data_IF_706861663978
#
_entry.id   IF_706861663978
#
_cell.length_a   1.000
_cell.length_b   1.000
_cell.length_c   1.000
_cell.angle_alpha   90.00
_cell.angle_beta   90.00
_cell.angle_gamma   90.00
#
_symmetry.space_group_name_H-M   'P 1'
#
loop_
_entity.id
_entity.type
_entity.pdbx_description
1 polymer ?
#
# COMPACT_ATOMS: atom_id res chain seq x y z
N UNK A 1 -36.65 44.66 -33.10
CA UNK A 1 -36.41 44.78 -31.57
C UNK A 1 -34.51 44.36 -31.39
N UNK A 2 -33.63 45.37 -31.51
CA UNK A 2 -32.60 45.35 -31.25
C UNK A 2 -31.62 44.13 -31.42
N UNK A 3 -31.17 43.52 -31.31
CA UNK A 3 -30.47 42.34 -31.21
C UNK A 3 -29.05 42.74 -30.62
N UNK A 4 -28.64 43.23 -29.35
CA UNK A 4 -26.93 44.08 -28.48
C UNK A 4 -25.93 42.66 -28.48
N UNK A 5 -24.90 42.58 -29.69
CA UNK A 5 -23.67 41.89 -29.44
C UNK A 5 -22.99 42.51 -28.30
N UNK A 6 -22.64 41.36 -27.27
CA UNK A 6 -21.34 41.47 -26.39
C UNK A 6 -20.12 41.42 -27.50
N UNK A 7 -19.38 42.50 -26.92
CA UNK A 7 -18.28 41.86 -27.57
C UNK A 7 -17.66 41.69 -26.11
N UNK A 8 -16.44 40.46 -26.07
CA UNK A 8 -15.25 39.86 -25.29
C UNK A 8 -14.23 41.07 -25.20
N UNK A 9 -13.70 41.15 -23.62
CA UNK A 9 -13.32 42.07 -23.21
C UNK A 9 -11.54 41.34 -23.46
N UNK A 10 -10.68 42.14 -23.48
CA UNK A 10 -8.99 41.45 -23.46
C UNK A 10 -8.57 41.39 -21.96
N UNK A 11 -8.31 39.95 -21.42
CA UNK A 11 -7.29 39.84 -20.39
C UNK A 11 -6.15 39.74 -20.85
N UNK A 12 -5.50 40.77 -19.90
CA UNK A 12 -3.79 41.32 -19.30
C UNK A 12 -3.42 39.61 -19.32
N UNK A 13 -2.33 39.42 -20.37
CA UNK A 13 -1.39 38.37 -19.85
C UNK A 13 0.05 38.97 -19.39
N UNK A 14 0.08 38.76 -18.31
CA UNK A 14 1.01 38.73 -17.71
C UNK A 14 1.15 38.08 -16.28
N UNK A 15 2.87 37.38 -16.12
CA UNK A 15 3.71 36.19 -15.99
C UNK A 15 3.61 34.65 -16.62
N UNK A 16 4.29 34.51 -17.46
CA UNK A 16 5.13 33.35 -17.52
C UNK A 16 6.39 33.96 -17.53
N UNK A 17 7.35 34.03 -16.40
CA UNK A 17 9.00 33.80 -16.36
C UNK A 17 9.13 33.67 -15.34
N UNK A 18 9.85 32.31 -15.06
CA UNK A 18 10.56 32.04 -14.09
C UNK A 18 10.34 30.27 -14.40
N UNK A 19 11.31 29.97 -15.35
CA UNK A 19 12.15 28.18 -15.43
C UNK A 19 13.34 28.72 -15.87
N UNK A 20 14.26 27.86 -15.32
CA UNK A 20 15.41 28.14 -15.66
C UNK A 20 16.59 28.74 -14.56
N UNK A 21 16.60 28.10 -13.62
CA UNK A 21 17.99 27.99 -12.94
C UNK A 21 17.97 26.33 -12.03
N UNK A 22 18.13 25.18 -12.23
CA UNK A 22 19.09 24.12 -11.50
C UNK A 22 18.95 22.81 -12.34
N UNK A 23 19.97 22.63 -13.21
CA UNK A 23 20.21 21.97 -14.43
C UNK A 23 21.79 21.78 -15.02
N UNK A 24 22.67 21.82 -14.08
CA UNK A 24 24.17 21.92 -14.15
C UNK A 24 24.92 21.43 -12.98
N UNK A 25 25.32 20.11 -13.20
CA UNK A 25 26.55 19.46 -12.53
C UNK A 25 25.71 18.33 -11.92
N UNK A 26 26.61 16.83 -13.33
CA UNK A 26 26.85 15.99 -13.08
C UNK A 26 26.58 15.14 -14.50
N UNK A 27 27.79 15.69 -15.25
CA UNK A 27 28.24 14.87 -16.63
C UNK A 27 29.96 15.27 -16.82
N UNK A 28 30.45 14.30 -16.18
CA UNK A 28 32.21 13.85 -16.15
C UNK A 28 32.28 13.22 -15.17
N UNK A 29 32.10 11.85 -15.63
CA UNK A 29 33.97 10.74 -15.61
C UNK A 29 33.35 9.54 -16.63
N UNK A 30 34.13 9.42 -17.10
CA UNK A 30 35.10 7.95 -17.69
C UNK A 30 34.35 7.70 -18.82
N UNK A 31 34.44 7.76 -19.74
CA UNK A 31 34.55 6.51 -20.95
C UNK A 31 36.37 6.24 -21.01
N UNK A 32 35.94 4.71 -20.13
CA UNK A 32 37.13 4.06 -21.11
C UNK A 32 36.91 2.80 -21.61
N UNK A 33 37.29 2.55 -22.96
CA UNK A 33 37.36 1.54 -23.88
C UNK A 33 37.99 0.55 -23.19
N UNK A 34 37.33 -0.57 -23.63
CA UNK A 34 37.82 -2.46 -23.56
C UNK A 34 37.42 -2.76 -24.56
N UNK A 35 38.88 -4.01 -25.07
CA UNK A 35 38.20 -4.89 -26.35
C UNK A 35 37.54 -5.76 -26.02
N UNK A 36 37.28 -6.78 -27.59
CA UNK A 36 36.26 -7.81 -27.27
C UNK A 36 37.43 -8.87 -26.98
N UNK A 37 36.97 -9.54 -25.53
CA UNK A 37 37.75 -11.14 -25.55
C UNK A 37 36.64 -12.10 -26.06
N UNK A 38 37.30 -13.18 -26.24
CA UNK A 38 36.73 -14.40 -27.15
C UNK A 38 35.74 -15.30 -26.16
N UNK A 39 35.22 -15.77 -26.76
CA UNK A 39 33.79 -16.68 -26.57
C UNK A 39 34.49 -18.00 -25.26
N UNK A 40 34.22 -18.61 -24.19
CA UNK A 40 33.90 -19.82 -23.74
C UNK A 40 32.81 -19.77 -23.26
N UNK A 41 31.87 -20.78 -23.48
CA UNK A 41 30.93 -21.25 -22.90
C UNK A 41 31.26 -22.22 -21.17
N UNK A 42 31.33 -21.37 -20.55
CA UNK A 42 31.05 -21.50 -19.08
C UNK A 42 30.08 -22.12 -19.16
N UNK A 43 29.89 -23.28 -18.81
CA UNK A 43 29.02 -24.38 -17.72
C UNK A 43 28.32 -23.70 -16.78
N UNK A 44 27.13 -22.87 -16.93
CA UNK A 44 26.46 -22.15 -15.43
C UNK A 44 26.01 -23.71 -14.54
N UNK A 45 26.92 -24.02 -13.88
CA UNK A 45 26.99 -24.55 -12.51
C UNK A 45 25.78 -23.09 -12.11
N UNK A 46 24.34 -24.15 -11.67
CA UNK A 46 23.50 -23.32 -11.30
C UNK A 46 23.71 -23.09 -9.51
N UNK A 47 24.61 -22.50 -8.89
CA UNK A 47 24.61 -22.42 -7.60
C UNK A 47 23.23 -21.97 -7.52
N UNK A 48 22.27 -23.24 -6.78
CA UNK A 48 20.82 -23.10 -6.52
C UNK A 48 21.55 -22.63 -4.97
N UNK A 49 21.86 -21.10 -4.69
CA UNK A 49 22.19 -20.50 -3.76
C UNK A 49 20.94 -20.47 -2.62
N UNK A 50 20.76 -21.14 -1.34
CA UNK A 50 20.22 -20.88 -0.31
C UNK A 50 19.13 -19.92 -0.77
N UNK A 51 18.25 -19.94 -1.17
CA UNK A 51 17.39 -19.42 -0.71
C UNK A 51 16.53 -19.33 0.89
N UNK A 52 16.87 -18.67 1.27
CA UNK A 52 16.62 -19.22 2.65
C UNK A 52 14.91 -19.02 2.45
N UNK A 53 14.39 -20.44 3.22
CA UNK A 53 12.60 -20.64 2.89
C UNK A 53 11.88 -19.17 3.41
N UNK A 54 11.61 -19.08 3.28
CA UNK A 54 9.99 -18.13 3.02
C UNK A 54 8.95 -18.30 3.05
N UNK A 55 8.33 -19.81 3.07
CA UNK A 55 7.52 -20.48 3.28
C UNK A 55 7.43 -20.35 4.89
N UNK A 56 5.97 -20.20 5.06
CA UNK A 56 6.31 -20.17 7.14
C UNK A 56 4.83 -19.72 7.21
N UNK A 57 4.80 -19.44 8.53
CA UNK A 57 3.79 -18.99 9.84
C UNK A 57 4.33 -17.20 9.52
N UNK A 58 3.99 -16.45 9.61
CA UNK A 58 4.11 -15.22 10.19
C UNK A 58 3.07 -14.14 10.71
N UNK A 59 3.32 -13.50 12.07
CA UNK A 59 2.67 -12.83 12.71
C UNK A 59 2.68 -11.48 12.19
N UNK A 60 1.64 -11.13 11.27
CA UNK A 60 1.18 -9.61 11.14
C UNK A 60 1.18 -9.03 11.99
N UNK A 61 1.57 -7.22 11.66
CA UNK A 61 1.37 -6.07 12.43
C UNK A 61 -0.39 -5.34 11.75
N UNK A 62 -0.33 -4.48 12.71
CA UNK A 62 -1.26 -3.81 12.42
C UNK A 62 -1.18 -3.05 10.97
N UNK A 63 -1.87 -2.82 9.81
CA UNK A 63 -1.76 -1.61 9.05
C UNK A 63 -2.15 -0.38 8.72
N UNK A 64 -1.20 0.13 9.39
CA UNK A 64 -1.59 1.93 9.50
C UNK A 64 -1.24 2.74 7.89
N UNK A 65 -2.11 2.88 7.95
CA UNK A 65 -2.62 3.72 6.69
C UNK A 65 -2.30 5.29 7.19
N UNK A 66 -1.28 6.57 6.68
CA UNK A 66 -0.77 7.78 7.15
C UNK A 66 -1.50 8.63 6.02
N UNK A 67 -2.39 9.58 5.97
CA UNK A 67 -2.94 10.31 4.66
C UNK A 67 -2.30 11.61 5.13
N UNK A 68 -2.20 12.03 3.95
CA UNK A 68 -1.34 13.33 4.18
C UNK A 68 -2.40 14.35 2.77
N UNK A 69 -3.41 15.12 3.63
CA UNK A 69 -4.39 16.26 2.73
C UNK A 69 -3.46 17.11 2.34
N UNK A 70 -3.75 17.12 0.67
CA UNK A 70 -2.95 18.38 -0.24
C UNK A 70 -4.20 19.72 -0.34
N UNK A 71 -5.15 18.66 -1.33
CA UNK A 71 -6.21 19.25 -0.85
C UNK A 71 -7.35 18.69 -1.22
N UNK A 72 -8.71 19.81 -0.29
CA UNK A 72 -10.03 18.95 0.12
C UNK A 72 -10.83 20.02 0.19
N UNK A 73 -12.09 19.64 -0.68
CA UNK A 73 -13.08 20.47 -0.80
C UNK A 73 -14.27 19.92 0.01
N UNK A 74 -15.62 20.77 -0.07
CA UNK A 74 -16.72 20.62 0.62
C UNK A 74 -17.28 19.21 0.09
N UNK A 75 -16.82 19.15 -1.18
CA UNK A 75 -17.78 18.45 -2.38
C UNK A 75 -17.23 16.80 -2.12
N UNK A 76 -16.07 17.04 -1.56
CA UNK A 76 -15.63 15.48 -1.39
C UNK A 76 -16.12 14.67 -0.04
N UNK A 77 -16.84 15.29 0.63
CA UNK A 77 -16.93 14.57 1.78
C UNK A 77 -15.97 15.07 3.22
N UNK A 78 -16.40 14.17 4.01
CA UNK A 78 -15.04 14.14 5.14
C UNK A 78 -13.48 13.84 4.60
N UNK A 79 -12.64 14.86 4.90
CA UNK A 79 -10.98 14.45 4.84
C UNK A 79 -10.67 13.30 5.09
N UNK A 80 -10.12 12.24 4.43
CA UNK A 80 -9.21 11.39 5.17
C UNK A 80 -8.42 11.55 6.12
N UNK A 81 -8.83 10.34 7.03
CA UNK A 81 -8.07 10.92 8.50
C UNK A 81 -6.95 9.45 8.61
N UNK A 82 -5.98 9.65 9.07
CA UNK A 82 -5.02 8.37 9.39
C UNK A 82 -5.33 7.33 10.49
N UNK A 83 -5.61 6.08 9.85
CA UNK A 83 -6.12 4.88 10.61
C UNK A 83 -5.68 3.59 11.03
N UNK A 84 -5.28 2.97 12.16
CA UNK A 84 -4.61 1.76 12.04
C UNK A 84 -5.43 0.66 12.05
N UNK A 85 -5.56 -0.69 11.08
CA UNK A 85 -6.48 -1.57 11.43
C UNK A 85 -5.82 -3.07 11.24
N UNK A 86 -6.57 -4.24 12.13
CA UNK A 86 -5.99 -5.42 11.61
C UNK A 86 -4.68 -5.54 12.88
N UNK A 87 -4.25 -6.75 12.43
CA UNK A 87 -2.96 -7.19 13.13
C UNK A 87 -3.02 -8.44 14.17
N UNK A 88 -2.06 -8.78 14.35
CA UNK A 88 -1.68 -10.15 15.16
C UNK A 88 -2.02 -11.39 15.21
N UNK A 89 -2.90 -11.44 14.11
CA UNK A 89 -3.12 -12.58 13.51
C UNK A 89 -1.70 -13.48 12.82
N UNK A 90 -1.85 -14.64 12.51
CA UNK A 90 -0.84 -15.72 12.00
C UNK A 90 -1.19 -15.69 10.50
N UNK A 91 -0.44 -15.05 9.32
CA UNK A 91 -0.16 -15.40 7.80
C UNK A 91 0.31 -16.58 7.49
N UNK A 92 0.04 -17.51 7.06
CA UNK A 92 0.61 -18.69 5.95
C UNK A 92 1.78 -17.69 5.00
N UNK A 93 2.39 -17.64 4.72
CA UNK A 93 3.41 -17.08 3.63
C UNK A 93 3.86 -17.99 2.64
N UNK A 94 4.06 -17.70 1.29
CA UNK A 94 4.08 -18.95 0.42
C UNK A 94 4.74 -18.41 -0.42
N UNK A 95 5.73 -18.80 -1.24
CA UNK A 95 6.64 -18.66 -2.70
C UNK A 95 5.86 -19.40 -3.52
N UNK A 96 4.97 -19.01 -4.67
CA UNK A 96 4.27 -19.23 -5.44
C UNK A 96 5.28 -18.58 -7.00
N UNK A 97 6.27 -19.60 -7.50
CA UNK A 97 7.20 -19.02 -8.78
C UNK A 97 7.37 -18.08 -7.80
N UNK A 98 8.03 -17.06 -8.75
CA UNK A 98 8.62 -15.98 -8.27
C UNK A 98 7.96 -14.72 -7.70
N UNK A 99 6.66 -15.15 -7.17
CA UNK A 99 5.89 -14.20 -6.27
C UNK A 99 5.58 -14.96 -4.87
N UNK A 100 5.64 -13.51 -4.04
CA UNK A 100 5.32 -13.97 -2.74
C UNK A 100 3.46 -13.75 -2.57
N UNK A 101 3.03 -15.08 -2.22
CA UNK A 101 1.79 -14.96 -1.54
C UNK A 101 1.45 -15.37 -0.08
N UNK A 102 0.71 -14.38 0.29
CA UNK A 102 0.42 -14.03 1.63
C UNK A 102 -0.76 -14.64 2.07
N UNK A 103 -1.63 -15.55 2.70
CA UNK A 103 -2.79 -15.86 3.12
C UNK A 103 -3.27 -15.47 4.82
N UNK A 104 -3.58 -14.84 4.63
CA UNK A 104 -4.13 -14.04 5.83
C UNK A 104 -4.56 -12.49 6.03
N UNK A 105 -5.18 -12.25 7.36
CA UNK A 105 -5.75 -10.60 7.59
C UNK A 105 -6.28 -10.36 6.38
N UNK A 106 -7.56 -10.97 6.14
CA UNK A 106 -8.46 -10.37 5.95
C UNK A 106 -8.74 -10.36 4.31
N UNK A 107 -7.84 -10.89 3.51
CA UNK A 107 -7.24 -11.21 2.28
C UNK A 107 -5.87 -11.68 1.70
N UNK A 108 -6.10 -12.81 0.66
CA UNK A 108 -4.90 -12.84 -0.34
C UNK A 108 -4.77 -12.15 -0.66
N UNK A 109 -3.32 -11.90 -0.85
CA UNK A 109 -2.13 -10.73 -1.37
C UNK A 109 -1.48 -11.73 -1.83
N UNK A 110 -1.22 -11.19 -3.71
CA UNK A 110 0.45 -11.49 -4.34
C UNK A 110 0.89 -10.00 -4.38
N UNK A 111 2.60 -10.43 -4.51
CA UNK A 111 3.29 -9.15 -4.58
C UNK A 111 3.12 -8.62 -5.98
N UNK A 112 2.77 -9.48 -7.30
CA UNK A 112 2.05 -8.83 -7.97
C UNK A 112 0.95 -8.36 -8.36
N UNK A 113 -0.01 -7.93 -7.01
CA UNK A 113 -1.29 -7.38 -7.32
C UNK A 113 -1.14 -5.98 -6.70
N UNK A 114 -2.49 -5.46 -6.61
CA UNK A 114 -1.88 -4.40 -6.25
C UNK A 114 -2.47 -3.85 -4.63
N UNK A 115 -2.15 -3.89 -3.83
CA UNK A 115 -2.42 -3.77 -2.51
C UNK A 115 -3.48 -3.04 -2.05
N UNK A 116 -3.68 -1.91 -2.55
CA UNK A 116 -5.13 -1.64 -2.39
C UNK A 116 -6.28 -2.36 -2.88
N UNK A 117 -7.25 -2.47 -2.15
CA UNK A 117 -8.24 -2.96 -3.17
C UNK A 117 -9.68 -2.54 -3.58
N UNK A 118 -9.06 -1.32 -3.67
CA UNK A 118 -9.73 -0.41 -4.83
C UNK A 118 -10.44 -0.82 -6.20
N UNK A 119 -11.50 -0.96 -6.78
CA UNK A 119 -11.60 -1.85 -7.65
C UNK A 119 -11.12 -1.65 -9.13
N UNK A 120 -10.63 -0.16 -9.22
CA UNK A 120 -10.48 0.67 -10.42
C UNK A 120 -8.88 0.20 -10.56
N UNK A 121 -8.48 -0.33 -9.37
CA UNK A 121 -6.81 0.14 -9.76
C UNK A 121 -6.19 -1.52 -10.36
N UNK A 122 -5.60 -1.52 -11.35
CA UNK A 122 -5.29 -2.22 -12.15
C UNK A 122 -3.16 -2.21 -12.38
N UNK A 123 -3.06 -3.29 -12.53
CA UNK A 123 -1.48 -3.17 -12.37
C UNK A 123 -0.60 -2.48 -13.81
N UNK A 124 -0.19 -1.47 -13.36
CA UNK A 124 0.66 -1.27 -14.85
C UNK A 124 1.75 -1.24 -15.02
N UNK A 125 2.72 -1.88 -13.83
CA UNK A 125 3.70 -1.83 -13.84
C UNK A 125 4.36 -3.24 -12.15
N UNK A 126 5.36 -4.19 -12.44
CA UNK A 126 5.93 -5.02 -11.51
C UNK A 126 6.99 -5.20 -12.09
N UNK A 127 8.17 -5.75 -10.79
CA UNK A 127 9.55 -6.16 -11.24
C UNK A 127 9.84 -6.72 -9.61
N UNK A 128 10.64 -7.41 -9.71
CA UNK A 128 11.29 -8.66 -8.85
C UNK A 128 12.97 -8.40 -9.10
N UNK A 129 13.33 -8.26 -7.88
CA UNK A 129 14.54 -8.43 -7.63
C UNK A 129 15.70 -9.83 -7.80
N UNK A 130 16.72 -9.94 -8.52
CA UNK A 130 17.05 -10.94 -8.85
C UNK A 130 17.33 -12.20 -7.38
N UNK A 131 17.56 -11.87 -6.32
CA UNK A 131 17.61 -12.67 -4.82
C UNK A 131 16.25 -12.95 -4.70
N UNK A 132 14.85 -12.54 -5.05
CA UNK A 132 13.78 -13.23 -4.75
C UNK A 132 13.16 -12.87 -3.34
N UNK A 133 14.03 -11.73 -3.05
CA UNK A 133 13.95 -10.86 -1.55
C UNK A 133 12.78 -9.24 -1.63
N UNK A 134 12.69 -8.95 -2.93
CA UNK A 134 12.15 -8.02 -3.12
C UNK A 134 11.00 -7.45 -4.51
N UNK A 135 9.98 -6.95 -4.16
CA UNK A 135 9.19 -6.96 -5.30
C UNK A 135 9.19 -5.31 -5.28
N UNK A 136 8.65 -5.11 -6.58
CA UNK A 136 8.16 -3.50 -6.72
C UNK A 136 6.94 -3.59 -7.58
N UNK A 137 5.62 -3.35 -7.01
CA UNK A 137 4.65 -3.01 -8.16
C UNK A 137 3.56 -1.75 -8.14
N UNK A 138 3.62 -1.57 -9.19
CA UNK A 138 2.76 0.10 -9.36
C UNK A 138 1.65 -0.32 -10.00
N UNK A 139 0.42 0.37 -9.32
CA UNK A 139 -1.01 0.41 -9.99
C UNK A 139 -1.50 1.90 -10.12
N UNK A 140 -2.19 1.69 -10.83
CA UNK A 140 -2.85 2.90 -11.15
C UNK A 140 -4.27 2.58 -11.98
N UNK A 141 -5.07 4.00 -12.37
CA UNK A 141 -6.31 3.78 -12.36
C UNK A 141 -6.60 4.18 -14.07
N UNK A 142 -7.55 3.82 -14.89
CA UNK A 142 -7.44 4.38 -16.13
C UNK A 142 -7.66 5.58 -15.72
N UNK A 143 -7.05 6.65 -17.35
CA UNK A 143 -6.69 7.34 -17.30
C UNK A 143 -8.22 8.27 -17.55
N UNK A 144 -9.38 7.84 -17.68
CA UNK A 144 -10.50 7.82 -17.79
C UNK A 144 -11.48 7.90 -16.44
N UNK A 145 -10.77 7.36 -15.32
CA UNK A 145 -11.69 7.47 -13.89
C UNK A 145 -11.57 8.55 -13.23
N UNK A 146 -12.83 8.61 -13.10
CA UNK A 146 -12.64 10.52 -11.84
C UNK A 146 -12.37 10.10 -10.61
N UNK A 147 -11.78 8.62 -10.47
CA UNK A 147 -11.09 8.80 -8.76
C UNK A 147 -9.34 8.31 -9.83
N UNK A 148 -8.92 8.88 -9.86
CA UNK A 148 -7.57 8.77 -10.34
C UNK A 148 -7.09 8.34 -8.99
N UNK A 149 -6.00 7.05 -9.05
CA UNK A 149 -4.98 6.49 -8.05
C UNK A 149 -3.98 6.34 -8.69
N UNK A 150 -2.78 6.75 -8.46
CA UNK A 150 -1.11 5.95 -8.04
C UNK A 150 -0.57 5.36 -7.26
N UNK A 151 -0.61 4.30 -7.00
CA UNK A 151 0.12 3.88 -5.99
C UNK A 151 1.09 2.77 -6.26
N UNK A 152 2.48 2.79 -5.54
CA UNK A 152 3.26 1.97 -5.75
C UNK A 152 3.96 1.45 -4.34
N UNK A 153 3.70 0.07 -4.46
CA UNK A 153 4.20 -1.14 -3.47
C UNK A 153 5.44 -1.75 -3.40
N UNK A 154 5.88 -1.45 -1.99
CA UNK A 154 7.45 -2.14 -2.29
C UNK A 154 7.49 -3.48 -1.17
N UNK A 155 7.63 -4.77 -1.70
CA UNK A 155 7.62 -5.85 -0.37
C UNK A 155 8.95 -6.18 -0.49
N UNK A 156 9.49 -6.22 0.75
CA UNK A 156 10.95 -6.62 1.23
C UNK A 156 10.96 -7.55 1.89
N UNK A 157 11.96 -8.49 2.36
CA UNK A 157 12.00 -10.13 3.03
C UNK A 157 13.18 -10.65 3.27
N UNK A 158 13.52 -10.31 4.50
CA UNK A 158 14.87 -10.51 5.66
C UNK A 158 14.77 -12.04 6.19
N UNK A 159 15.05 -12.38 6.98
CA UNK A 159 15.54 -14.08 7.37
C UNK A 159 13.93 -13.71 8.83
N UNK A 160 13.77 -12.57 9.03
CA UNK A 160 13.01 -12.37 10.14
C UNK A 160 11.58 -12.15 10.02
N UNK A 161 12.02 -11.16 8.85
CA UNK A 161 10.63 -9.92 8.70
C UNK A 161 10.01 -10.23 7.33
N UNK A 162 9.33 -9.80 7.28
CA UNK A 162 8.54 -9.22 5.77
C UNK A 162 7.98 -7.61 6.07
N UNK A 163 8.36 -6.85 4.99
CA UNK A 163 7.87 -5.31 5.16
C UNK A 163 7.29 -5.02 3.54
N UNK A 164 6.05 -4.66 3.94
CA UNK A 164 4.87 -4.18 3.01
C UNK A 164 4.89 -2.45 3.38
N UNK A 165 5.18 -1.58 2.39
CA UNK A 165 5.39 -0.66 2.40
C UNK A 165 4.86 0.12 0.98
N UNK A 166 3.61 0.76 0.99
CA UNK A 166 2.81 1.25 -0.30
C UNK A 166 2.76 2.81 -0.14
N UNK A 167 3.21 3.69 -0.97
CA UNK A 167 3.16 5.16 -0.86
C UNK A 167 2.24 4.90 -2.17
N UNK A 168 0.99 6.16 -2.05
CA UNK A 168 0.40 6.34 -3.96
C UNK A 168 -0.39 7.53 -3.22
N UNK A 169 -0.96 8.61 -4.65
CA UNK A 169 -2.08 9.46 -4.53
C UNK A 169 -3.24 9.53 -5.19
N UNK A 170 -4.27 9.97 -4.82
CA UNK A 170 -5.69 9.88 -4.86
C UNK A 170 -5.90 11.18 -5.44
N UNK A 171 -6.64 11.51 -6.73
CA UNK A 171 -6.99 12.25 -6.95
C UNK A 171 -8.56 12.47 -7.69
N UNK A 172 -9.37 13.09 -6.80
CA UNK A 172 -11.10 12.70 -6.93
C UNK A 172 -11.68 14.02 -7.39
N UNK A 173 -12.11 14.22 -8.90
CA UNK A 173 -13.22 15.26 -9.27
C UNK A 173 -14.57 15.06 -9.28
N UNK A 174 -14.80 15.87 -8.21
CA UNK A 174 -16.64 16.48 -8.28
C UNK A 174 -16.73 17.25 -8.34
N UNK A 175 -17.92 17.25 -9.26
CA UNK A 175 -18.38 19.23 -9.73
C UNK A 175 -17.97 20.02 -9.28
N UNK A 176 -16.60 20.18 -10.52
CA UNK A 176 -15.33 21.21 -10.94
C UNK A 176 -14.51 20.90 -9.86
N UNK A 177 -14.68 20.11 -8.44
CA UNK A 177 -13.94 20.33 -7.57
C UNK A 177 -12.61 18.90 -7.39
N UNK A 178 -11.62 19.41 -6.85
CA UNK A 178 -10.24 18.56 -6.64
C UNK A 178 -9.90 18.03 -5.62
N UNK A 179 -10.02 16.89 -5.12
CA UNK A 179 -9.88 16.05 -3.91
C UNK A 179 -8.51 15.39 -3.95
N UNK A 180 -7.72 16.05 -3.46
CA UNK A 180 -5.87 14.91 -3.40
C UNK A 180 -5.79 15.07 -1.78
N UNK A 181 -5.19 13.61 -2.07
CA UNK A 181 -4.60 13.13 -0.55
C UNK A 181 -3.38 12.33 -1.13
N UNK A 182 -2.33 12.37 -0.20
CA UNK A 182 -1.35 11.56 -0.21
C UNK A 182 -1.59 10.54 0.39
N UNK A 183 -1.10 8.85 0.54
CA UNK A 183 -1.64 7.67 1.46
C UNK A 183 0.33 7.20 1.43
N UNK A 184 0.67 7.05 2.78
CA UNK A 184 1.83 5.83 3.09
C UNK A 184 1.01 4.81 4.05
N UNK A 185 0.78 3.35 3.18
CA UNK A 185 0.75 2.88 4.04
C UNK A 185 1.98 1.78 4.49
N UNK A 186 2.04 0.99 5.84
CA UNK A 186 3.31 0.36 6.09
C UNK A 186 2.34 -1.03 7.16
N UNK A 187 2.59 -2.18 6.63
CA UNK A 187 2.78 -3.32 7.28
C UNK A 187 4.03 -4.51 7.81
N UNK A 188 4.27 -4.78 8.72
CA UNK A 188 5.15 -5.82 8.79
C UNK A 188 4.98 -7.24 9.18
N UNK A 189 5.36 -8.33 8.84
CA UNK A 189 5.46 -9.60 9.46
C UNK A 189 6.36 -10.02 9.98
N UNK A 190 6.52 -10.38 11.20
CA UNK A 190 7.10 -11.46 11.65
C UNK A 190 7.14 -12.69 11.78
N UNK A 191 8.76 -13.79 11.80
CA UNK A 191 8.46 -14.47 11.59
C UNK A 191 8.22 -15.49 12.95
N UNK A 192 7.08 -16.45 12.53
CA UNK A 192 6.86 -17.49 13.89
C UNK A 192 7.36 -18.47 13.90
N UNK A 193 7.16 -19.42 12.78
CA UNK A 193 7.82 -20.48 11.89
C UNK A 193 8.17 -21.23 10.78
N UNK A 194 9.39 -21.43 10.28
CA UNK A 194 9.18 -21.73 9.22
C UNK A 194 8.66 -23.24 8.35
N UNK A 195 8.16 -23.50 7.22
CA UNK A 195 7.46 -24.50 7.05
C UNK A 195 8.98 -25.26 6.40
N UNK A 196 9.41 -26.38 6.98
CA UNK A 196 10.15 -27.75 6.52
C UNK A 196 10.40 -27.71 5.10
N UNK A 197 11.78 -27.36 4.70
CA UNK A 197 11.85 -28.00 3.05
C UNK A 197 10.89 -29.20 2.75
N UNK A 198 10.43 -29.10 1.84
CA UNK A 198 9.61 -30.11 1.55
C UNK A 198 11.04 -31.10 1.22
N UNK A 199 10.87 -32.69 1.28
CA UNK A 199 12.00 -34.05 0.94
C UNK A 199 12.27 -33.73 -0.73
N UNK A 200 13.24 -33.72 -0.92
CA UNK A 200 13.68 -34.14 -2.15
C UNK A 200 13.63 -34.95 -2.55
N UNK A 201 12.47 -34.89 -3.92
CA UNK A 201 12.14 -36.32 -4.50
C UNK A 201 13.40 -37.11 -4.74
N UNK A 202 13.38 -37.96 -4.17
CA UNK A 202 14.19 -39.10 -4.37
C UNK A 202 13.93 -39.93 -5.84
N UNK A 203 13.66 -39.98 -6.98
CA UNK A 203 13.45 -40.32 -8.35
C UNK A 203 13.99 -42.45 -8.21
N UNK A 204 12.93 -42.58 -7.58
CA UNK A 204 12.89 -44.41 -7.38
C UNK A 204 11.79 -44.27 -8.45
N UNK A 205 12.13 -45.04 -9.64
CA UNK A 205 11.17 -45.74 -10.42
C UNK A 205 11.10 -46.81 -9.79
N UNK A 206 9.90 -47.19 -9.61
CA UNK A 206 9.43 -48.50 -9.32
C UNK A 206 8.18 -48.79 -9.19
N UNK A 207 7.70 -50.08 -10.21
CA UNK A 207 6.41 -50.45 -10.88
C UNK A 207 4.84 -50.03 -9.57
N UNK A 208 4.09 -49.98 -10.13
CA UNK A 208 3.15 -50.45 -9.22
C UNK A 208 2.60 -51.46 -9.08
N UNK A 209 2.24 -51.55 -7.38
CA UNK A 209 1.54 -52.99 -6.73
C UNK A 209 0.27 -52.06 -6.91
N UNK A 210 -1.03 -53.19 -7.49
CA UNK A 210 -2.23 -53.63 -6.84
C UNK A 210 -2.46 -54.25 -5.26
N UNK A 211 -3.11 -53.27 -4.39
CA UNK A 211 -2.85 -53.82 -3.57
C UNK A 211 -4.12 -53.01 -2.99
N UNK A 212 -5.57 -53.86 -2.93
CA UNK A 212 -6.47 -54.29 -2.13
C UNK A 212 -6.86 -53.47 -0.75
N UNK A 213 -7.67 -52.74 -0.43
CA UNK A 213 -8.29 -51.70 0.65
C UNK A 213 -8.48 -52.52 1.96
N UNK A 214 -7.51 -52.39 3.02
CA UNK A 214 -7.56 -52.69 4.50
C UNK A 214 -8.21 -51.62 5.08
N UNK A 215 -9.06 -52.14 6.06
CA UNK A 215 -9.42 -51.04 6.62
C UNK A 215 -8.81 -50.35 7.55
N UNK A 216 -9.59 -48.72 7.62
CA UNK A 216 -8.50 -47.92 8.27
C UNK A 216 -8.36 -48.38 9.90
N UNK A 217 -6.99 -48.02 10.06
CA UNK A 217 -6.30 -47.94 11.83
C UNK A 217 -7.46 -46.54 12.47
N UNK A 218 -8.04 -46.65 13.62
CA UNK A 218 -8.33 -46.08 14.17
C UNK A 218 -7.46 -45.09 14.75
N UNK A 219 -7.75 -43.71 14.23
CA UNK A 219 -6.77 -42.23 14.73
C UNK A 219 -6.20 -42.31 15.79
N UNK A 220 -5.39 -41.85 16.15
CA UNK A 220 -4.64 -41.50 18.00
C UNK A 220 -5.18 -40.46 18.05
N UNK A 221 -5.35 -40.28 19.36
CA UNK A 221 -6.32 -39.29 19.90
C UNK A 221 -5.23 -37.78 19.60
N UNK A 222 -6.26 -37.17 19.36
CA UNK A 222 -5.64 -35.61 18.32
C UNK A 222 -5.80 -34.70 19.81
N UNK A 223 -4.73 -33.37 19.09
CA UNK A 223 -4.56 -32.42 19.97
C UNK A 223 -6.13 -31.92 20.38
N UNK A 224 -7.35 -32.13 20.01
CA UNK A 224 -8.70 -31.43 20.38
C UNK A 224 -9.51 -32.23 21.14
N UNK A 225 -8.95 -33.35 21.62
CA UNK A 225 -9.88 -34.05 22.28
C UNK A 225 -10.59 -33.14 23.58
N UNK A 226 -10.39 -32.17 24.08
CA UNK A 226 -11.03 -31.05 24.98
C UNK A 226 -10.54 -29.77 24.37
N UNK A 227 -11.79 -29.07 23.44
CA UNK A 227 -12.09 -27.93 23.18
C UNK A 227 -11.91 -26.56 23.86
N UNK A 228 -11.36 -25.53 23.33
CA UNK A 228 -11.51 -24.23 24.78
C UNK A 228 -12.07 -23.80 24.40
N UNK A 229 -12.24 -22.32 24.64
CA UNK A 229 -13.80 -21.33 24.62
C UNK A 229 -13.38 -21.13 22.89
N UNK A 230 -14.85 -20.16 22.70
CA UNK A 230 -14.93 -20.17 21.24
C UNK A 230 -13.59 -18.54 21.01
N UNK A 231 -12.54 -18.67 19.90
CA UNK A 231 -12.27 -17.34 19.96
C UNK A 231 -12.13 -16.97 18.27
N UNK A 232 -12.61 -17.86 18.03
CA UNK A 232 -12.98 -17.59 16.05
C UNK A 232 -13.88 -18.00 15.88
N UNK A 233 -14.94 -17.05 14.58
CA UNK A 233 -15.93 -17.67 14.12
C UNK A 233 -15.25 -17.72 12.60
N UNK A 234 -15.64 -18.52 12.05
CA UNK A 234 -15.18 -18.07 10.24
C UNK A 234 -16.57 -19.07 9.41
N UNK A 235 -16.62 -18.42 8.51
CA UNK A 235 -17.30 -18.59 7.79
C UNK A 235 -16.79 -18.91 6.20
N UNK A 236 -16.46 -19.87 5.26
CA UNK A 236 -16.27 -20.22 3.88
C UNK A 236 -17.83 -20.96 3.03
N UNK A 237 -17.57 -19.99 1.93
CA UNK A 237 -17.12 -19.19 1.22
C UNK A 237 -17.45 -17.35 1.83
N UNK A 238 -16.53 -16.38 1.65
CA UNK A 238 -17.14 -15.04 2.07
C UNK A 238 -18.12 -14.18 1.02
N UNK A 239 -17.90 -15.14 -0.47
CA UNK A 239 -19.39 -14.11 -1.29
C UNK A 239 -19.49 -15.71 -2.33
N UNK A 240 -20.68 -15.83 -2.77
CA UNK A 240 -21.65 -16.70 -3.42
C UNK A 240 -22.09 -15.94 -4.25
N UNK A 241 -21.95 -16.04 -5.97
CA UNK A 241 -23.16 -15.80 -6.76
C UNK A 241 -23.84 -17.07 -7.35
N UNK A 242 -25.08 -16.89 -6.90
CA UNK A 242 -26.25 -18.06 -6.76
C UNK A 242 -27.25 -17.47 -8.09
N UNK A 243 -27.94 -18.64 -8.98
CA UNK A 243 -28.74 -18.79 -9.86
C UNK A 243 -30.47 -18.09 -8.99
N UNK A 244 -31.28 -18.26 -9.59
CA UNK A 244 -32.69 -18.04 -9.45
C UNK A 244 -33.17 -19.77 -8.88
N UNK A 245 -33.31 -20.15 -8.03
CA UNK A 245 -33.82 -21.34 -7.81
C UNK A 245 -32.64 -22.06 -6.96
N UNK A 246 -31.43 -21.64 -6.97
CA UNK A 246 -30.00 -22.08 -6.68
C UNK A 246 -30.18 -22.55 -5.59
N UNK A 247 -29.01 -23.92 -4.97
CA UNK A 247 -29.42 -24.01 -3.11
C UNK A 247 -27.81 -23.98 -2.94
N UNK A 248 -27.01 -23.30 -1.95
CA UNK A 248 -25.88 -23.28 -1.65
C UNK A 248 -25.77 -23.64 -0.10
N UNK A 249 -24.88 -24.46 0.58
CA UNK A 249 -24.51 -24.66 1.84
C UNK A 249 -23.26 -23.69 2.28
N UNK A 250 -23.21 -22.98 3.01
CA UNK A 250 -22.34 -21.84 3.83
C UNK A 250 -21.37 -22.59 4.82
N UNK A 251 -20.26 -22.92 5.06
CA UNK A 251 -19.44 -23.68 6.33
C UNK A 251 -19.50 -22.43 7.23
N UNK A 252 -19.93 -22.87 7.97
CA UNK A 252 -19.49 -22.23 9.41
C UNK A 252 -18.79 -22.92 10.21
N UNK A 253 -17.46 -22.30 11.28
CA UNK A 253 -16.70 -22.99 12.05
C UNK A 253 -16.73 -22.23 13.00
N UNK A 254 -16.74 -22.85 14.23
CA UNK A 254 -16.31 -21.71 15.82
C UNK A 254 -15.02 -22.76 15.83
N UNK A 255 -14.13 -21.76 16.23
CA UNK A 255 -12.54 -22.60 16.88
C UNK A 255 -12.12 -21.72 18.38
N UNK A 256 -11.69 -22.50 19.09
CA UNK A 256 -10.65 -22.18 20.33
C UNK A 256 -9.63 -21.17 19.61
N UNK A 257 -8.15 -21.53 20.94
CA UNK A 257 -6.93 -20.23 20.50
C UNK A 257 -6.39 -21.49 20.05
N UNK A 258 -6.47 -22.59 19.73
CA UNK A 258 -5.68 -23.84 19.44
C UNK A 258 -6.25 -24.44 18.40
N UNK A 259 -7.08 -23.63 17.53
CA UNK A 259 -7.69 -23.85 16.59
C UNK A 259 -8.77 -25.07 16.25
N UNK A 260 -8.83 -25.83 17.41
CA UNK A 260 -10.11 -26.98 17.69
C UNK A 260 -11.62 -26.65 17.72
N UNK A 261 -12.19 -27.18 16.87
CA UNK A 261 -13.74 -26.82 16.74
C UNK A 261 -14.57 -26.69 18.27
N UNK A 262 -15.24 -25.90 18.50
CA UNK A 262 -15.75 -26.01 19.77
C UNK A 262 -16.86 -26.22 20.35
N UNK A 263 -17.61 -26.81 19.21
CA UNK A 263 -19.42 -27.18 18.84
C UNK A 263 -20.46 -26.08 19.04
N UNK A 264 -19.79 -25.02 19.08
CA UNK A 264 -20.23 -23.62 19.28
C UNK A 264 -21.54 -23.55 17.96
N UNK A 265 -22.66 -23.71 18.14
CA UNK A 265 -23.35 -23.58 16.91
C UNK A 265 -24.07 -22.07 16.54
N UNK A 266 -23.43 -22.05 14.77
CA UNK A 266 -24.07 -20.76 14.27
C UNK A 266 -25.34 -20.33 14.22
N UNK A 267 -25.75 -19.18 14.09
CA UNK A 267 -27.22 -18.99 14.05
C UNK A 267 -27.06 -18.07 13.02
N UNK A 268 -27.69 -18.29 11.71
CA UNK A 268 -27.70 -17.59 10.38
C UNK A 268 -29.38 -16.64 10.21
N UNK A 269 -29.23 -15.41 9.90
CA UNK A 269 -29.79 -14.75 9.33
C UNK A 269 -29.69 -14.19 8.37
N UNK A 270 -30.73 -13.91 7.45
CA UNK A 270 -31.24 -13.39 6.08
C UNK A 270 -32.46 -12.33 5.87
N UNK A 271 -31.96 -11.47 5.27
CA UNK A 271 -33.68 -10.63 4.61
C UNK A 271 -34.54 -11.25 3.60
N UNK A 272 -35.57 -11.96 4.35
CA UNK A 272 -36.65 -12.61 3.48
C UNK A 272 -37.31 -12.21 2.36
N UNK A 273 -37.39 -10.88 2.21
CA UNK A 273 -37.91 -10.01 1.53
C UNK A 273 -37.01 -9.85 0.27
N UNK A 274 -36.09 -10.14 -0.06
CA UNK A 274 -35.10 -10.78 -1.02
C UNK A 274 -35.50 -12.02 -1.57
N UNK A 275 -36.31 -12.49 -1.06
CA UNK A 275 -36.85 -14.43 -2.03
C UNK A 275 -35.55 -14.86 -1.11
N UNK A 276 -34.78 -14.90 -0.51
CA UNK A 276 -33.43 -16.09 0.64
C UNK A 276 -34.56 -16.54 1.74
N UNK A 277 -34.22 -17.82 1.93
CA UNK A 277 -34.09 -18.62 2.87
C UNK A 277 -32.48 -18.95 3.61
N UNK A 278 -32.52 -18.96 4.42
CA UNK A 278 -31.48 -19.72 4.88
C UNK A 278 -31.74 -20.91 6.36
N UNK A 279 -31.40 -21.98 6.08
CA UNK A 279 -31.72 -22.64 7.65
C UNK A 279 -30.46 -23.29 8.57
N UNK A 280 -30.26 -23.64 9.35
CA UNK A 280 -30.04 -23.62 10.72
C UNK A 280 -28.95 -24.38 9.93
N UNK A 281 -28.28 -24.91 9.09
CA UNK A 281 -27.05 -25.61 8.86
C UNK A 281 -26.21 -24.89 7.83
N UNK A 282 -27.09 -23.66 7.56
CA UNK A 282 -26.15 -22.72 6.26
C UNK A 282 -26.27 -22.83 5.14
N UNK A 283 -27.52 -23.72 4.97
CA UNK A 283 -28.29 -23.62 3.35
C UNK A 283 -29.11 -22.78 3.53
N UNK A 284 -28.49 -22.18 2.25
CA UNK A 284 -29.26 -21.28 1.36
C UNK A 284 -29.79 -21.64 0.36
N UNK A 285 -31.54 -20.90 0.24
CA UNK A 285 -32.08 -21.26 -1.04
C UNK A 285 -32.36 -19.71 -1.37
N UNK A 286 -32.41 -19.76 -3.02
CA UNK A 286 -32.69 -18.70 -3.99
C UNK A 286 -33.93 -19.15 -4.55
N UNK A 287 -35.80 -18.00 -4.04
CA UNK A 287 -36.44 -18.36 -4.77
C UNK A 287 -36.60 -18.22 -6.26
N UNK A 288 -37.61 -18.85 -6.77
CA UNK A 288 -37.54 -18.60 -8.44
C UNK A 288 -38.11 -16.90 -9.17
N UNK A 289 -38.85 -16.41 -7.79
CA UNK A 289 -38.95 -15.03 -7.43
C UNK A 289 -38.44 -13.95 -6.51
N UNK A 290 -37.13 -14.29 -6.47
CA UNK A 290 -36.22 -13.52 -6.01
C UNK A 290 -35.64 -12.52 -6.54
N UNK A 291 -35.48 -11.01 -5.56
CA UNK A 291 -34.97 -10.38 -6.23
C UNK A 291 -33.13 -10.54 -6.54
N UNK A 292 -32.60 -9.94 -7.83
CA UNK A 292 -31.55 -10.00 -8.23
C UNK A 292 -30.59 -9.00 -7.56
N UNK A 293 -29.32 -9.14 -7.30
CA UNK A 293 -28.32 -8.19 -6.67
C UNK A 293 -28.12 -8.73 -5.59
N UNK A 294 -27.03 -7.85 -4.65
CA UNK A 294 -26.20 -8.58 -3.59
C UNK A 294 -27.12 -8.20 -2.05
N UNK A 295 -27.38 -9.54 -1.63
CA UNK A 295 -27.95 -9.84 -0.40
C UNK A 295 -27.08 -10.34 0.89
N UNK A 296 -26.70 -9.61 1.98
CA UNK A 296 -26.22 -10.19 3.21
C UNK A 296 -26.57 -10.96 3.91
N UNK A 297 -26.11 -12.33 4.65
CA UNK A 297 -26.26 -13.24 5.81
C UNK A 297 -25.21 -12.82 6.14
N UNK A 298 -25.97 -12.63 7.74
CA UNK A 298 -25.60 -12.52 9.01
C UNK A 298 -25.17 -14.17 9.89
N UNK A 299 -24.28 -14.00 9.76
CA UNK A 299 -23.64 -15.36 10.80
C UNK A 299 -23.24 -15.03 12.28
N UNK A 300 -24.10 -15.52 13.22
CA UNK A 300 -23.29 -15.21 14.63
C UNK A 300 -23.38 -15.94 15.80
N UNK A 301 -22.28 -16.12 16.77
CA UNK A 301 -21.84 -17.04 17.51
C UNK A 301 -20.96 -16.20 18.63
N UNK A 302 -21.23 -17.30 19.95
CA UNK A 302 -20.93 -16.75 21.05
C UNK A 302 -20.81 -14.88 21.36
N UNK A 303 -21.90 -14.61 20.83
CA UNK A 303 -22.25 -12.62 20.65
C UNK A 303 -21.64 -12.16 19.64
N UNK A 304 -20.75 -12.99 18.79
CA UNK A 304 -19.95 -11.95 17.54
C UNK A 304 -20.92 -12.22 16.72
N UNK A 305 -20.62 -11.62 15.91
CA UNK A 305 -21.95 -11.39 13.95
C UNK A 305 -19.92 -11.32 13.03
N UNK A 306 -20.72 -12.28 12.36
CA UNK A 306 -19.93 -12.33 10.89
C UNK A 306 -20.66 -11.99 9.60
N UNK A 307 -20.89 -11.26 8.78
CA UNK A 307 -21.37 -11.15 7.47
C UNK A 307 -21.16 -11.44 6.02
N UNK A 308 -21.33 -12.54 5.05
CA UNK A 308 -21.34 -13.01 3.82
C UNK A 308 -22.01 -12.50 3.27
N UNK A 309 -22.18 -12.79 1.66
CA UNK A 309 -22.52 -11.95 0.68
C UNK A 309 -22.70 -12.69 -0.26
N UNK A 310 -24.52 -13.19 -0.37
CA UNK A 310 -24.81 -14.02 -1.53
C UNK A 310 -25.36 -12.84 -2.81
N UNK A 311 -24.66 -12.95 -3.93
CA UNK A 311 -25.05 -12.08 -5.27
C UNK A 311 -26.18 -13.12 -6.24
N UNK A 312 -27.47 -12.58 -6.05
CA UNK A 312 -28.60 -13.41 -6.99
C UNK A 312 -28.71 -13.06 -7.93
N UNK A 313 -28.56 -13.63 -9.57
CA UNK A 313 -28.72 -13.47 -10.39
C UNK A 313 -29.16 -14.34 -11.19
N UNK A 314 -29.85 -13.84 -12.63
CA UNK A 314 -30.71 -14.34 -13.92
C UNK A 314 -29.69 -15.53 -14.15
N UNK A 315 -30.16 -16.60 -14.90
CA UNK A 315 -29.21 -17.38 -15.95
C UNK A 315 -28.17 -16.86 -16.87
N UNK A 316 -29.02 -15.65 -17.53
CA UNK A 316 -28.38 -14.89 -18.71
C UNK A 316 -27.46 -13.95 -18.32
N UNK A 317 -27.10 -13.69 -17.09
CA UNK A 317 -26.16 -13.04 -16.50
C UNK A 317 -25.11 -13.44 -15.63
N UNK A 318 -25.39 -14.72 -15.53
CA UNK A 318 -24.58 -15.55 -14.57
C UNK A 318 -22.54 -15.39 -15.02
N UNK A 319 -22.79 -15.84 -16.16
CA UNK A 319 -21.41 -16.04 -16.73
C UNK A 319 -20.70 -14.54 -16.88
N UNK A 320 -21.24 -13.51 -17.18
CA UNK A 320 -20.59 -12.12 -17.35
C UNK A 320 -20.27 -11.84 -16.02
N UNK A 321 -21.33 -12.12 -14.89
CA UNK A 321 -20.94 -11.85 -13.64
C UNK A 321 -19.79 -12.61 -12.98
N UNK A 322 -19.74 -13.73 -13.48
CA UNK A 322 -18.46 -14.48 -12.95
C UNK A 322 -16.94 -14.02 -13.62
N UNK A 323 -17.35 -14.04 -14.55
CA UNK A 323 -16.03 -13.02 -15.35
C UNK A 323 -15.38 -11.87 -14.85
N UNK A 324 -16.23 -11.39 -13.92
CA UNK A 324 -16.16 -10.17 -13.63
C UNK A 324 -16.07 -10.00 -12.10
N UNK A 325 -16.33 -10.86 -11.79
CA UNK A 325 -16.29 -10.88 -10.03
C UNK A 325 -15.46 -11.25 -9.02
N UNK A 326 -14.31 -11.99 -10.20
CA UNK A 326 -12.95 -12.01 -9.29
C UNK A 326 -13.11 -13.68 -8.40
N UNK A 327 -14.57 -14.32 -8.81
CA UNK A 327 -15.23 -15.21 -8.18
C UNK A 327 -14.26 -16.84 -8.89
N UNK A 328 -13.80 -17.67 -8.17
CA UNK A 328 -14.23 -19.15 -8.98
C UNK A 328 -15.10 -19.68 -10.00
N UNK A 329 -14.70 -21.02 -10.59
CA UNK A 329 -15.23 -21.60 -11.37
C UNK A 329 -16.67 -21.77 -10.71
N UNK A 330 -16.95 -21.99 -9.30
CA UNK A 330 -18.31 -22.35 -9.23
C UNK A 330 -19.20 -21.19 -8.13
N UNK A 331 -18.38 -19.86 -8.55
CA UNK A 331 -19.19 -18.23 -7.94
C UNK A 331 -18.76 -18.03 -6.44
N UNK A 332 -17.77 -19.25 -6.04
CA UNK A 332 -17.54 -18.73 -5.15
C UNK A 332 -16.05 -17.41 -4.69
N UNK A 333 -16.03 -17.28 -3.78
CA UNK A 333 -14.79 -15.93 -3.20
C UNK A 333 -13.99 -17.21 -2.44
N UNK A 334 -12.37 -17.42 -2.48
CA UNK A 334 -11.47 -17.93 -1.89
C UNK A 334 -11.27 -18.06 -0.85
N UNK A 335 -11.80 -16.79 -0.23
CA UNK A 335 -11.80 -16.21 1.17
C UNK A 335 -12.87 -16.56 2.19
N UNK A 336 -12.18 -16.32 3.32
CA UNK A 336 -13.23 -16.50 4.76
C UNK A 336 -13.61 -15.24 5.07
N UNK A 337 -14.81 -15.49 5.62
CA UNK A 337 -15.16 -14.30 6.36
C UNK A 337 -15.38 -14.39 7.85
N UNK A 338 -14.13 -13.94 8.73
CA UNK A 338 -13.65 -14.22 10.36
C UNK A 338 -14.09 -12.91 10.99
N UNK A 339 -13.93 -13.80 12.24
CA UNK A 339 -14.37 -12.31 13.32
C UNK A 339 -13.88 -13.12 14.49
N UNK A 340 -12.81 -12.54 15.25
CA UNK A 340 -12.09 -13.00 16.19
C UNK A 340 -12.96 -12.55 17.89
N UNK A 341 -13.54 -14.26 18.62
CA UNK A 341 -14.41 -14.07 19.81
C UNK A 341 -13.63 -13.41 20.93
N UNK A 342 -13.44 -12.29 21.14
CA UNK A 342 -12.63 -11.76 22.30
C UNK A 342 -13.04 -12.60 23.78
N UNK A 343 -11.76 -13.36 24.41
CA UNK A 343 -12.45 -14.46 25.06
C UNK A 343 -12.79 -13.90 26.24
N UNK A 344 -14.11 -14.58 26.92
CA UNK A 344 -14.90 -14.05 28.52
C UNK A 344 -13.48 -14.68 29.41
N UNK A 345 -12.54 -14.39 29.25
CA UNK A 345 -11.27 -14.80 30.75
C UNK A 345 -11.26 -13.19 30.96
N UNK A 346 -12.33 -12.28 31.54
CA UNK A 346 -12.29 -11.27 32.53
C UNK A 346 -12.89 -11.49 33.33
N UNK A 347 -12.37 -11.95 34.26
CA UNK A 347 -12.65 -11.72 35.96
C UNK A 347 -12.87 -10.58 36.32
N UNK A 348 -13.83 -10.28 36.49
CA UNK A 348 -14.34 -9.27 37.08
C UNK A 348 -14.33 -8.50 37.99
N UNK A 349 -12.81 -7.75 37.40
CA UNK A 349 -11.68 -6.55 38.14
C UNK A 349 -12.75 -5.42 37.14
N UNK A 350 -13.27 -4.39 37.78
CA UNK A 350 -13.88 -3.42 38.10
C UNK A 350 -12.84 -2.55 36.72
N UNK A 351 -13.45 -2.06 35.83
CA UNK A 351 -12.32 -1.30 35.03
C UNK A 351 -12.31 0.25 35.95
N UNK A 352 -11.27 0.66 36.56
CA UNK A 352 -10.59 1.75 36.45
C UNK A 352 -10.31 2.02 35.29
N UNK A 353 -10.84 2.91 34.88
CA UNK A 353 -11.09 4.41 33.88
C UNK A 353 -9.54 5.07 33.96
N UNK A 354 -8.35 4.37 34.34
CA UNK A 354 -7.15 5.26 34.25
C UNK A 354 -7.44 5.91 33.09
N UNK A 355 -7.39 7.25 33.69
CA UNK A 355 -7.56 8.52 32.32
C UNK A 355 -6.21 8.60 31.99
N UNK A 356 -5.88 7.63 30.60
CA UNK A 356 -4.71 7.43 29.51
C UNK A 356 -4.94 8.97 28.77
N UNK A 357 -6.05 10.06 29.22
CA UNK A 357 -5.88 11.37 28.67
C UNK A 357 -5.08 12.23 28.83
N UNK A 358 -4.85 12.34 30.16
CA UNK A 358 -3.81 12.99 30.59
C UNK A 358 -2.47 13.03 30.41
N UNK A 359 -1.97 11.33 30.16
CA UNK A 359 -0.58 10.94 30.01
C UNK A 359 -0.38 11.16 28.61
N UNK A 360 -1.30 11.05 27.80
CA UNK A 360 -1.40 11.60 26.38
C UNK A 360 -1.21 12.75 26.18
N UNK A 361 -2.18 14.12 26.60
CA UNK A 361 -1.73 15.14 26.50
C UNK A 361 -0.45 15.96 27.46
N UNK A 362 0.03 15.32 28.55
CA UNK A 362 1.69 15.59 28.62
C UNK A 362 2.95 15.08 27.27
N UNK A 363 2.30 13.99 27.18
CA UNK A 363 3.35 13.77 25.86
C UNK A 363 3.65 14.34 24.62
N UNK A 364 2.26 14.56 24.29
CA UNK A 364 1.98 15.26 23.29
C UNK A 364 2.47 16.92 23.26
N UNK A 365 2.08 17.56 24.30
CA UNK A 365 2.95 19.05 24.37
C UNK A 365 4.17 18.99 24.68
N UNK A 366 4.87 17.90 25.26
CA UNK A 366 6.23 17.39 24.91
C UNK A 366 6.92 17.74 24.01
N UNK A 367 6.34 16.77 22.53
CA UNK A 367 6.69 16.98 21.78
C UNK A 367 6.88 17.64 20.62
N UNK A 368 5.49 19.06 20.62
CA UNK A 368 5.46 19.91 20.28
C UNK A 368 5.94 21.48 21.01
N UNK A 369 6.72 21.52 21.89
CA UNK A 369 6.99 22.21 22.32
C UNK A 369 9.03 21.67 21.87
N UNK A 370 9.32 20.33 21.93
CA UNK A 370 10.59 20.20 21.87
C UNK A 370 10.52 20.89 19.84
N UNK A 371 9.90 20.25 19.19
CA UNK A 371 9.77 20.72 18.00
C UNK A 371 9.98 21.88 17.63
N UNK A 372 9.15 22.90 18.20
CA UNK A 372 9.19 24.50 18.27
C UNK A 372 11.02 24.95 18.43
N UNK A 373 10.86 24.40 19.89
CA UNK A 373 12.62 25.06 19.77
C UNK A 373 13.32 24.48 19.05
N UNK A 374 13.52 23.28 18.54
CA UNK A 374 14.56 22.83 17.44
C UNK A 374 14.44 23.65 16.35
N UNK A 375 13.41 24.03 15.76
CA UNK A 375 12.97 25.06 14.38
C UNK A 375 13.55 26.31 14.70
N UNK A 376 13.29 27.10 15.99
CA UNK A 376 13.99 28.48 16.66
C UNK A 376 15.30 28.12 16.47
N UNK A 377 15.87 27.57 16.79
CA UNK A 377 17.20 27.20 16.24
C UNK A 377 18.12 27.12 15.49
N UNK A 378 17.22 26.17 14.51
CA UNK A 378 17.65 26.09 12.94
C UNK A 378 17.32 27.28 12.67
N UNK A 379 16.47 28.48 12.75
CA UNK A 379 15.77 29.53 12.23
C UNK A 379 17.00 30.41 12.42
N UNK A 380 17.32 31.01 14.00
CA UNK A 380 18.46 30.95 14.17
C UNK A 380 20.31 31.15 13.42
N UNK A 381 20.57 29.89 13.37
CA UNK A 381 21.37 29.52 12.90
C UNK A 381 21.37 29.81 11.25
N UNK A 382 20.28 29.08 10.63
CA UNK A 382 20.41 29.99 9.13
C UNK A 382 20.46 31.33 9.04
N UNK A 383 19.61 32.31 9.57
CA UNK A 383 19.87 33.95 9.67
C UNK A 383 20.93 34.39 10.53
N UNK A 384 21.68 33.57 11.26
CA UNK A 384 23.37 34.11 11.68
C UNK A 384 24.42 33.89 10.47
N UNK A 385 23.56 32.56 9.86
CA UNK A 385 24.75 32.66 8.34
C UNK A 385 24.39 33.27 7.29
N UNK A 386 22.93 33.22 7.29
CA UNK A 386 22.76 34.80 5.78
C UNK A 386 23.43 36.23 5.90
N UNK A 387 23.37 36.58 7.24
CA UNK A 387 24.21 37.70 7.56
C UNK A 387 25.58 37.98 7.74
N UNK A 388 26.12 36.55 7.92
CA UNK A 388 27.55 36.76 7.49
C UNK A 388 27.74 36.68 6.22
N UNK A 389 27.31 36.19 5.10
CA UNK A 389 27.12 35.93 3.97
C UNK A 389 27.16 36.88 2.90
N UNK A 390 26.01 37.85 3.92
CA UNK A 390 25.33 39.06 3.19
C UNK A 390 26.77 40.47 3.74
N UNK A 391 27.78 40.12 4.65
CA UNK A 391 28.51 40.98 4.91
C UNK A 391 30.11 40.68 3.88
N UNK A 392 29.69 39.50 3.94
CA UNK A 392 31.47 38.84 2.56
C UNK A 392 31.12 39.61 1.48
N UNK A 393 29.92 39.15 0.71
CA UNK A 393 29.57 39.89 -0.52
C UNK A 393 29.43 41.43 -0.46
N UNK A 394 29.17 42.33 0.48
CA UNK A 394 29.45 43.71 0.44
C UNK A 394 30.85 43.99 0.57
N UNK A 395 31.64 43.41 1.38
CA UNK A 395 33.52 43.67 1.30
C UNK A 395 33.78 43.42 -0.03
N UNK A 396 33.30 42.22 -0.75
CA UNK A 396 33.57 41.79 -2.25
C UNK A 396 33.20 42.65 -2.97
N UNK A 397 32.03 42.82 -2.91
CA UNK A 397 31.86 44.29 -3.84
C UNK A 397 32.46 45.88 -3.82
N UNK A 398 32.54 46.33 -2.53
CA UNK A 398 33.72 47.55 -2.09
C UNK A 398 34.81 47.03 -2.83
N UNK A 399 35.45 45.80 -2.73
CA UNK A 399 37.46 45.82 -3.56
C UNK A 399 37.13 46.04 -4.73
N UNK A 400 35.89 45.27 -5.53
CA UNK A 400 35.65 45.49 -6.95
C UNK A 400 35.54 46.96 -7.38
N UNK A 401 34.99 47.55 -6.80
CA UNK A 401 34.41 48.78 -6.56
C UNK A 401 36.10 50.22 -6.97
N UNK A 402 36.61 49.38 -5.70
CA UNK A 402 38.30 50.42 -5.94
C UNK A 402 39.05 50.15 -6.67
N UNK A 403 38.80 48.61 -7.15
CA UNK A 403 39.89 48.38 -8.06
C UNK A 403 39.25 48.68 -9.42
N UNK A 404 38.09 49.13 -9.50
CA UNK A 404 37.24 49.70 -11.28
C UNK A 404 37.69 51.55 -11.16
N UNK A 405 37.95 51.60 -9.71
CA UNK A 405 37.97 52.74 -9.27
C UNK A 405 39.79 53.65 -9.70
N UNK A 406 40.07 52.66 -9.49
CA UNK A 406 41.86 53.21 -9.38
C UNK A 406 41.83 52.69 -10.98
N UNK A 407 41.54 51.59 -11.79
CA UNK A 407 41.81 51.32 -12.99
C UNK A 407 41.15 52.74 -14.34
N UNK A 408 39.81 53.21 -13.49
CA UNK A 408 39.53 54.37 -14.15
C UNK A 408 40.39 55.18 -14.31
N UNK A 409 40.93 55.83 -13.02
CA UNK A 409 41.87 56.69 -12.90
C UNK A 409 43.19 56.55 -13.10
N UNK A 410 43.82 55.60 -13.73
CA UNK A 410 44.76 55.15 -14.29
C UNK A 410 44.62 55.36 -15.76
N UNK A 411 43.72 54.76 -16.25
CA UNK A 411 43.28 55.75 -18.00
C UNK A 411 42.58 56.69 -17.98
N UNK A 412 42.05 57.75 -17.13
CA UNK A 412 41.92 58.99 -16.94
C UNK A 412 44.05 59.63 -17.10
N UNK A 413 44.51 59.32 -16.43
CA UNK A 413 45.77 59.88 -16.24
C UNK A 413 46.89 59.62 -17.50
N UNK A 414 46.86 58.38 -18.17
CA UNK A 414 46.84 58.27 -19.61
C UNK A 414 46.83 59.22 -20.44
N UNK A 415 45.25 59.28 -20.70
CA UNK A 415 44.92 60.61 -21.65
C UNK A 415 45.25 61.61 -21.27
N UNK A 416 45.55 62.11 -20.30
CA UNK A 416 45.77 63.08 -20.19
C UNK A 416 47.19 63.26 -20.53
N UNK A 417 48.38 62.72 -20.07
CA UNK A 417 49.34 62.14 -20.55
C UNK A 417 49.52 62.01 -22.33
N UNK A 418 48.21 61.53 -22.98
CA UNK A 418 48.59 61.69 -24.03
C UNK A 418 48.25 62.80 -25.01
N UNK A 419 47.66 63.69 -24.06
CA UNK A 419 46.96 64.94 -24.86
C UNK A 419 47.61 65.84 -24.25
N UNK A 420 48.31 66.07 -22.95
CA UNK A 420 49.99 66.81 -23.14
C UNK A 420 51.15 66.56 -24.53
N UNK A 421 51.30 65.16 -24.49
CA UNK A 421 52.19 64.90 -25.43
C UNK A 421 52.11 65.35 -26.79
N UNK A 422 50.69 65.05 -27.32
CA UNK A 422 50.25 65.95 -28.65
C UNK A 422 50.22 67.24 -28.39
N UNK A 423 49.96 68.04 -27.22
CA UNK A 423 50.28 69.46 -27.27
C UNK A 423 51.55 69.60 -27.51
N UNK A 424 52.50 69.10 -26.83
CA UNK A 424 53.89 69.58 -26.77
C UNK A 424 54.25 69.67 -28.41
N UNK A 425 53.75 68.20 -28.79
CA UNK A 425 53.81 68.39 -30.29
C UNK A 425 53.47 69.05 -31.31
N UNK A 426 52.70 69.36 -30.95
CA UNK A 426 51.91 71.02 -32.00
C UNK A 426 52.62 71.96 -31.69
N UNK A 427 53.03 72.36 -30.36
CA UNK A 427 53.86 73.60 -30.24
C UNK A 427 55.66 73.37 -30.68
N UNK A 428 55.87 72.26 -30.77
CA UNK A 428 57.23 72.23 -31.29
C UNK A 428 56.92 72.00 -33.58
N UNK A 429 55.95 72.20 -33.74
CA UNK A 429 55.63 72.57 -35.37
C UNK A 429 54.92 73.68 -35.49
#
# INVERSE_FOLDING_TARGET
>A
MSNASFAPTPTPSWLSATAVVLTALLALFVTASSPPAAAQPASASTTASAAAAIDGKWRQSALREDYTVQQWQSSCGPAPTSTSSGGGDVATVKLEGDELVILGGGRVFRSNQCYDPMPTLARAAHSRDPSGRSWRTRCSTPAGDPRRATLQTLVTVSSTRIEIAETGRYEVTVNDGHCVADVKRNRSLALVSLDAAPPTPTATATAAPSETVAPPDPPAPGRCASPGAPSKLEVRPSRKLLRLGDTFAFRAQVTDDKGCATGTEPVWTVDKERGLEVDARGKVRVGEGAKEGETEITVSAAGQKVKVVVEVTSPQKYDDLLKQSGLNAEGESDQASSVNIPGTAIDSREVQAQDASRRRRLVFGGVVFGLAVSLAAVYLLLTRRSRARAKAAEKEAEALYEERKREADLRRNERLQSHEAQQRAHEES
#
